data_IF_461249857708
#
_entry.id   IF_461249857708
#
_cell.length_a   1.000
_cell.length_b   1.000
_cell.length_c   1.000
_cell.angle_alpha   90.00
_cell.angle_beta   90.00
_cell.angle_gamma   90.00
#
_symmetry.space_group_name_H-M   'P 1'
#
loop_
_entity.id
_entity.type
_entity.pdbx_description
1 polymer ?
#
# COMPACT_ATOMS: atom_id res chain seq x y z
N UNK A 1 -0.25 -4.11 0.31
CA UNK A 1 -1.16 -5.31 1.04
C UNK A 1 -2.65 -5.34 1.17
N UNK A 2 -3.23 -5.95 1.32
CA UNK A 2 -4.31 -6.56 0.95
C UNK A 2 -4.96 -6.49 2.14
N UNK A 3 -5.97 -5.12 2.58
CA UNK A 3 -6.38 -5.16 3.99
C UNK A 3 -7.85 -6.02 3.51
N UNK A 4 -8.05 -6.69 4.16
CA UNK A 4 -9.30 -7.32 3.86
C UNK A 4 -10.08 -6.46 5.27
N UNK A 5 -10.95 -5.72 4.88
CA UNK A 5 -11.92 -5.16 5.69
C UNK A 5 -13.22 -5.45 5.49
N UNK A 6 -13.95 -5.74 7.12
CA UNK A 6 -15.30 -6.20 7.30
C UNK A 6 -16.14 -4.72 7.04
N UNK A 7 -17.14 -4.91 6.68
CA UNK A 7 -17.81 -3.70 5.88
C UNK A 7 -19.27 -4.14 5.61
N UNK A 8 -20.32 -3.23 6.28
CA UNK A 8 -21.64 -3.79 6.08
C UNK A 8 -22.20 -2.86 4.73
N UNK A 9 -23.57 -3.84 4.41
CA UNK A 9 -24.01 -3.39 3.18
C UNK A 9 -25.33 -2.67 3.49
N UNK A 10 -25.59 -1.75 3.40
CA UNK A 10 -26.93 -0.79 3.53
C UNK A 10 -27.63 -0.81 1.98
N UNK A 11 -29.12 -0.98 2.39
CA UNK A 11 -30.02 -0.24 1.43
C UNK A 11 -30.33 0.86 1.68
N UNK A 12 -30.20 1.48 0.35
CA UNK A 12 -31.09 2.42 -0.41
C UNK A 12 -31.65 1.68 -1.86
N UNK A 13 -32.19 2.65 -2.84
CA UNK A 13 -32.67 2.47 -3.85
C UNK A 13 -31.27 1.62 -4.34
N UNK A 14 -30.11 1.73 -4.10
CA UNK A 14 -28.64 1.45 -4.45
C UNK A 14 -27.96 0.64 -3.34
N UNK A 15 -27.33 -0.51 -3.40
CA UNK A 15 -26.77 -0.95 -2.26
C UNK A 15 -25.44 -0.34 -2.21
N UNK A 16 -24.82 0.07 -0.96
CA UNK A 16 -23.81 1.03 -0.97
C UNK A 16 -23.03 0.10 0.41
N UNK A 17 -21.62 -0.13 0.12
CA UNK A 17 -20.50 -0.40 1.34
C UNK A 17 -20.27 0.57 1.88
N UNK A 18 -20.48 0.31 3.05
CA UNK A 18 -20.17 1.05 4.23
C UNK A 18 -18.62 0.52 5.08
N UNK A 19 -17.88 1.32 5.10
CA UNK A 19 -16.56 0.93 5.76
C UNK A 19 -15.68 1.68 6.51
N UNK A 20 -14.57 1.50 7.21
CA UNK A 20 -13.64 2.32 8.10
C UNK A 20 -12.31 2.35 7.54
N UNK A 21 -11.66 3.66 7.10
CA UNK A 21 -10.37 4.44 7.12
C UNK A 21 -10.32 4.34 8.54
N UNK A 22 -9.29 4.00 9.04
CA UNK A 22 -8.45 4.71 10.02
C UNK A 22 -7.79 5.55 10.07
N UNK A 23 -7.26 6.58 10.91
CA UNK A 23 -6.73 7.82 11.11
C UNK A 23 -5.55 7.19 10.03
N UNK A 24 -4.55 6.54 10.42
CA UNK A 24 -3.06 6.19 9.88
C UNK A 24 -3.26 6.15 7.85
N UNK A 25 -4.63 5.42 7.62
CA UNK A 25 -4.85 5.29 6.23
C UNK A 25 -5.70 6.20 5.60
N UNK A 26 -6.45 7.17 6.19
CA UNK A 26 -6.92 8.01 5.40
C UNK A 26 -5.93 9.05 5.67
N UNK A 27 -5.12 9.41 6.85
CA UNK A 27 -3.40 10.16 6.52
C UNK A 27 -2.55 10.29 5.73
N UNK A 28 -2.60 8.68 4.99
CA UNK A 28 -1.94 8.49 3.89
C UNK A 28 -2.57 8.34 2.55
N UNK A 29 -3.49 8.57 2.34
CA UNK A 29 -4.33 9.37 0.95
C UNK A 29 -3.86 10.71 1.04
N UNK A 30 -4.18 11.64 2.10
CA UNK A 30 -3.99 12.85 2.63
C UNK A 30 -2.67 13.52 2.09
N UNK A 31 -1.67 12.68 2.37
CA UNK A 31 -0.43 13.03 2.55
C UNK A 31 0.32 12.98 1.43
N UNK A 32 -0.65 11.93 0.10
CA UNK A 32 -0.10 12.11 -1.08
C UNK A 32 -1.10 12.85 -1.92
N UNK A 33 -1.72 13.55 -1.56
CA UNK A 33 -2.44 14.47 -2.45
C UNK A 33 -3.56 13.15 -3.76
N UNK A 34 -3.73 12.07 -2.86
CA UNK A 34 -4.68 11.42 -4.05
C UNK A 34 -5.49 11.42 -3.61
N UNK A 35 -6.52 11.32 -4.53
CA UNK A 35 -8.71 11.26 -4.65
C UNK A 35 -8.66 10.05 -4.65
N UNK A 36 -9.40 10.49 -3.25
CA UNK A 36 -9.80 8.73 -2.65
C UNK A 36 -11.53 8.31 -3.49
N UNK A 37 -12.33 9.54 -3.69
CA UNK A 37 -13.68 9.61 -4.48
C UNK A 37 -13.30 9.10 -5.72
N UNK A 38 -14.54 8.08 -6.04
CA UNK A 38 -14.08 7.63 -7.36
C UNK A 38 -13.21 6.17 -7.70
N UNK A 39 -12.51 6.12 -6.38
CA UNK A 39 -11.49 4.52 -6.54
C UNK A 39 -12.58 3.42 -6.85
N UNK A 40 -12.04 2.56 -7.40
CA UNK A 40 -12.32 1.02 -7.66
C UNK A 40 -12.27 0.16 -6.54
N UNK A 41 -13.59 -0.42 -5.55
CA UNK A 41 -13.06 -1.30 -5.10
C UNK A 41 -13.32 -2.95 -5.39
N UNK A 42 -12.78 -3.91 -4.89
CA UNK A 42 -13.70 -5.47 -4.59
C UNK A 42 -13.92 -5.70 -3.70
N UNK A 43 -15.52 -6.10 -3.88
CA UNK A 43 -16.07 -6.54 -2.19
C UNK A 43 -16.50 -8.21 -2.80
N UNK A 44 -16.35 -8.76 -1.97
CA UNK A 44 -16.37 -10.27 -1.63
C UNK A 44 -17.47 -10.71 -0.57
N UNK A 45 -18.52 -10.95 -0.79
CA UNK A 45 -19.34 -11.55 -0.21
C UNK A 45 -19.08 -13.20 -0.15
N UNK A 46 -18.75 -13.48 1.23
CA UNK A 46 -18.97 -14.80 1.47
C UNK A 46 -20.53 -15.50 2.17
N UNK A 47 -21.06 -16.56 1.18
CA UNK A 47 -22.21 -17.35 1.46
C UNK A 47 -22.37 -18.57 1.37
N UNK A 48 -22.50 -19.19 2.12
CA UNK A 48 -22.73 -21.13 1.65
C UNK A 48 -21.75 -21.57 1.21
N UNK A 49 -20.95 -21.49 1.50
CA UNK A 49 -19.65 -21.83 1.60
C UNK A 49 -19.23 -20.86 -0.09
N UNK A 50 -19.14 -20.13 -1.30
CA UNK A 50 -19.39 -19.51 -2.46
C UNK A 50 -18.72 -18.39 -1.64
N UNK A 51 -17.77 -17.60 -2.44
CA UNK A 51 -17.19 -15.86 -2.81
C UNK A 51 -17.99 -15.68 -3.97
N UNK A 52 -18.70 -14.40 -3.76
CA UNK A 52 -19.44 -13.93 -4.75
C UNK A 52 -18.51 -12.45 -4.59
N UNK A 53 -18.23 -12.35 -5.99
CA UNK A 53 -17.43 -10.92 -6.15
C UNK A 53 -17.76 -9.65 -6.73
N UNK A 54 -17.99 -8.53 -6.39
CA UNK A 54 -18.79 -7.52 -7.19
C UNK A 54 -17.67 -6.50 -7.04
N UNK A 55 -17.94 -5.31 -7.85
CA UNK A 55 -17.15 -4.56 -8.03
C UNK A 55 -18.02 -2.74 -7.10
N UNK A 56 -17.34 -2.24 -6.34
CA UNK A 56 -18.02 -0.33 -5.98
C UNK A 56 -16.97 0.12 -6.54
N UNK A 57 -17.25 1.51 -6.46
CA UNK A 57 -16.52 2.59 -6.09
C UNK A 57 -17.22 3.39 -5.12
N UNK A 58 -16.16 4.39 -4.68
CA UNK A 58 -16.22 5.37 -3.69
C UNK A 58 -16.92 6.55 -3.93
N UNK A 59 -17.64 6.70 -3.28
CA UNK A 59 -18.48 7.90 -3.58
C UNK A 59 -18.49 9.45 -2.41
N UNK A 60 -18.53 8.76 -1.64
CA UNK A 60 -18.31 9.83 -0.68
C UNK A 60 -17.64 9.48 0.75
N UNK A 61 -16.52 10.69 1.51
CA UNK A 61 -16.15 10.11 2.94
C UNK A 61 -16.75 10.68 4.04
N UNK A 62 -16.90 10.06 4.74
CA UNK A 62 -17.95 10.78 6.03
C UNK A 62 -16.79 12.26 6.45
N UNK A 63 -17.77 13.13 6.69
CA UNK A 63 -17.14 14.42 7.35
C UNK A 63 -16.62 14.35 9.04
N UNK A 64 -17.10 13.27 9.42
CA UNK A 64 -16.82 13.16 11.09
C UNK A 64 -15.54 11.91 11.27
N UNK A 65 -15.13 12.28 11.93
CA UNK A 65 -13.97 11.12 12.79
C UNK A 65 -14.76 10.19 13.35
N UNK A 66 -14.81 8.85 13.44
CA UNK A 66 -15.99 8.34 14.84
C UNK A 66 -14.39 8.40 15.70
N UNK A 67 -15.32 8.57 17.01
CA UNK A 67 -14.32 8.31 18.29
C UNK A 67 -14.05 7.00 18.68
N UNK A 68 -15.67 6.11 18.16
CA UNK A 68 -15.24 4.74 18.21
C UNK A 68 -14.89 4.00 17.53
N UNK A 69 -14.29 4.15 16.48
CA UNK A 69 -13.67 3.59 15.44
C UNK A 69 -12.23 4.26 15.22
N UNK A 70 -12.21 5.12 15.67
CA UNK A 70 -10.63 5.83 15.58
C UNK A 70 -10.50 6.16 13.72
N UNK A 71 -11.41 6.65 12.99
CA UNK A 71 -11.21 7.07 11.91
C UNK A 71 -12.58 7.10 10.84
N UNK A 72 -12.57 7.49 9.38
CA UNK A 72 -13.41 8.15 8.83
C UNK A 72 -14.40 6.73 8.24
N UNK A 73 -15.82 6.95 8.08
CA UNK A 73 -16.82 6.04 7.51
C UNK A 73 -16.48 6.55 5.76
N UNK A 74 -16.43 5.41 4.97
CA UNK A 74 -16.21 5.35 3.35
C UNK A 74 -17.44 5.09 2.81
N UNK A 75 -18.20 5.46 2.34
CA UNK A 75 -19.19 5.02 1.34
C UNK A 75 -18.95 4.53 -0.11
N UNK A 76 -19.38 2.99 -1.04
CA UNK A 76 -18.92 2.80 -1.79
C UNK A 76 -20.18 2.16 -2.55
N UNK A 77 -20.58 2.41 -3.60
CA UNK A 77 -21.80 2.04 -4.35
C UNK A 77 -21.17 1.16 -5.24
N UNK A 78 -22.05 -0.28 -4.94
CA UNK A 78 -22.07 -1.45 -6.02
C UNK A 78 -22.29 -0.92 -7.07
N UNK A 79 -21.60 -1.45 -8.26
CA UNK A 79 -21.99 -1.33 -9.49
C UNK A 79 -21.67 -2.86 -10.32
N UNK A 80 -22.54 -2.53 -11.20
CA UNK A 80 -22.56 -4.28 -11.99
C UNK A 80 -23.85 -5.04 -11.71
N UNK A 81 -24.05 -6.37 -11.69
CA UNK A 81 -25.11 -7.32 -11.02
C UNK A 81 -25.12 -7.70 -10.06
N UNK A 82 -25.62 -7.27 -9.31
CA UNK A 82 -26.02 -7.20 -7.86
C UNK A 82 -26.84 -9.15 -7.81
N UNK A 83 -26.33 -9.56 -6.98
CA UNK A 83 -27.24 -10.99 -6.55
C UNK A 83 -28.74 -10.74 -5.88
N UNK A 84 -29.56 -11.53 -6.85
CA UNK A 84 -30.55 -11.49 -6.28
C UNK A 84 -31.16 -12.33 -4.70
N UNK A 85 -30.13 -13.06 -4.66
CA UNK A 85 -30.22 -13.07 -2.52
C UNK A 85 -29.60 -11.74 -1.59
N UNK A 86 -29.06 -10.95 -2.07
CA UNK A 86 -28.22 -9.79 -1.82
C UNK A 86 -29.50 -9.21 -0.83
N UNK A 87 -28.63 -8.71 0.75
CA UNK A 87 -29.71 -8.28 1.84
C UNK A 87 -28.68 -7.39 1.93
N UNK A 88 -29.79 -6.17 2.62
CA UNK A 88 -29.14 -5.02 3.13
C UNK A 88 -28.76 -5.79 4.84
N UNK A 89 -27.35 -5.44 5.29
CA UNK A 89 -26.52 -5.84 6.66
C UNK A 89 -25.69 -7.16 6.82
N UNK A 90 -25.80 -7.38 4.65
CA UNK A 90 -24.53 -8.26 5.22
C UNK A 90 -23.41 -7.92 4.99
N UNK A 91 -22.84 -9.13 5.93
CA UNK A 91 -20.92 -8.66 5.78
C UNK A 91 -20.34 -8.60 4.81
N UNK A 92 -19.27 -7.85 4.24
CA UNK A 92 -18.37 -8.48 3.20
C UNK A 92 -17.16 -7.61 3.13
N UNK A 93 -16.15 -8.73 2.87
CA UNK A 93 -14.95 -8.24 2.68
C UNK A 93 -14.53 -6.97 1.37
N UNK A 94 -13.97 -6.23 1.51
CA UNK A 94 -13.22 -5.43 0.57
C UNK A 94 -12.08 -5.35 0.20
N UNK A 95 -11.51 -5.05 -0.73
CA UNK A 95 -10.36 -5.18 -1.34
C UNK A 95 -10.07 -3.86 -1.85
N UNK A 96 -9.23 -2.75 -1.56
CA UNK A 96 -8.97 -1.50 -2.48
C UNK A 96 -7.68 -2.12 -3.14
N UNK A 97 -7.65 -1.25 -4.78
CA UNK A 97 -6.06 -1.62 -4.95
C UNK A 97 -5.23 -0.56 -4.67
N UNK A 98 -4.16 -0.66 -3.91
CA UNK A 98 -2.97 0.11 -3.91
C UNK A 98 -2.56 0.50 -5.25
N UNK A 99 -2.68 2.17 -5.45
CA UNK A 99 -1.84 2.66 -6.43
C UNK A 99 -0.86 1.70 -6.41
N UNK A 100 -0.30 1.22 -8.01
CA UNK A 100 1.27 0.86 -8.09
C UNK A 100 2.24 2.13 -7.51
N UNK A 101 3.05 1.98 -6.58
CA UNK A 101 3.84 3.44 -6.32
C UNK A 101 4.92 3.67 -7.16
N UNK A 102 4.64 4.45 -8.41
CA UNK A 102 5.17 4.21 -9.65
C UNK A 102 6.75 5.06 -8.87
N UNK A 103 7.66 4.44 -9.52
CA UNK A 103 8.87 5.07 -8.42
C UNK A 103 9.66 4.60 -7.50
N UNK A 104 9.47 3.41 -7.06
CA UNK A 104 10.04 2.72 -6.16
C UNK A 104 10.64 1.84 -6.48
N UNK A 105 11.39 1.74 -5.59
CA UNK A 105 12.80 1.07 -5.80
C UNK A 105 12.96 -0.06 -4.59
N UNK A 106 12.44 -1.07 -4.98
CA UNK A 106 12.84 -2.50 -3.66
C UNK A 106 13.87 -3.18 -3.54
N UNK A 107 14.87 -2.77 -2.18
CA UNK A 107 16.17 -3.40 -2.08
C UNK A 107 15.94 -4.63 -0.91
N UNK A 108 16.74 -5.23 -1.06
CA UNK A 108 16.72 -6.35 0.08
C UNK A 108 16.52 -5.25 1.23
N UNK A 109 16.29 -5.79 2.48
CA UNK A 109 16.87 -5.23 3.88
C UNK A 109 17.86 -5.46 4.52
N UNK A 110 19.02 -6.45 3.56
CA UNK A 110 20.14 -6.67 4.59
C UNK A 110 21.05 -5.16 3.66
N UNK A 111 20.75 -4.69 2.69
CA UNK A 111 21.70 -3.61 2.16
C UNK A 111 21.45 -2.71 3.17
N UNK A 112 20.53 -2.55 4.15
CA UNK A 112 20.39 -1.17 5.23
C UNK A 112 21.63 -1.74 6.50
N UNK A 113 22.53 -0.05 6.29
CA UNK A 113 23.19 -0.18 7.02
C UNK A 113 22.53 0.96 8.47
N UNK A 114 22.73 -0.09 9.73
CA UNK A 114 21.82 1.12 10.72
C UNK A 114 20.47 1.37 10.20
N UNK A 115 20.20 1.98 10.83
CA UNK A 115 18.48 3.07 10.17
C UNK A 115 18.40 2.93 8.85
N UNK A 116 18.80 3.88 8.02
CA UNK A 116 18.85 4.85 6.86
C UNK A 116 19.89 4.80 6.24
N UNK A 117 21.43 4.63 6.42
CA UNK A 117 22.04 3.93 5.78
C UNK A 117 22.03 3.22 4.54
N UNK A 118 22.15 3.67 3.05
CA UNK A 118 23.15 2.30 2.31
C UNK A 118 23.82 2.52 1.41
N UNK A 119 24.97 2.05 0.94
CA UNK A 119 26.12 2.33 0.00
C UNK A 119 25.54 1.78 -1.55
N UNK A 120 25.70 2.61 -2.36
CA UNK A 120 26.12 3.14 -3.81
C UNK A 120 27.40 3.04 -4.39
N UNK A 121 27.22 2.60 -5.58
CA UNK A 121 28.77 2.12 -6.60
C UNK A 121 28.62 3.91 -7.33
N UNK A 122 29.56 4.26 -7.24
CA UNK A 122 29.91 5.76 -7.67
C UNK A 122 31.66 5.30 -8.30
N UNK A 123 32.12 5.57 -9.43
CA UNK A 123 33.26 5.24 -9.95
C UNK A 123 34.14 3.61 -9.55
N UNK A 124 33.51 2.82 -9.25
CA UNK A 124 33.89 1.91 -8.82
C UNK A 124 34.17 1.79 -6.83
N UNK A 125 33.88 2.61 -6.35
CA UNK A 125 33.76 3.28 -5.09
C UNK A 125 32.49 2.93 -4.41
N UNK A 126 32.31 2.77 -3.03
CA UNK A 126 31.41 2.89 -2.43
C UNK A 126 31.11 4.70 -1.34
N UNK A 127 30.17 4.67 -2.54
CA UNK A 127 29.21 6.46 -1.71
C UNK A 127 27.88 6.31 -0.42
N UNK A 128 28.30 6.60 0.46
CA UNK A 128 27.17 6.30 1.37
C UNK A 128 25.71 7.25 0.82
N UNK A 129 24.68 6.89 0.62
CA UNK A 129 23.60 7.51 0.74
C UNK A 129 22.57 7.08 1.76
N UNK A 130 21.69 8.08 2.39
CA UNK A 130 21.05 8.26 3.50
C UNK A 130 19.55 7.86 2.82
N UNK A 131 18.68 7.50 3.39
CA UNK A 131 17.22 7.32 2.91
C UNK A 131 16.61 8.01 3.64
N UNK A 132 15.90 8.87 3.45
CA UNK A 132 14.98 10.19 3.48
C UNK A 132 13.19 9.23 3.68
N UNK A 133 13.17 8.75 2.83
CA UNK A 133 11.76 7.92 2.30
C UNK A 133 11.94 6.97 1.83
N UNK A 134 11.66 5.96 2.81
CA UNK A 134 11.33 4.51 2.88
C UNK A 134 10.41 3.79 3.41
N UNK A 135 9.64 2.68 2.91
CA UNK A 135 8.58 1.79 3.90
C UNK A 135 9.65 0.25 3.95
N UNK A 136 9.37 -0.33 5.40
CA UNK A 136 10.12 -1.71 5.46
C UNK A 136 8.54 -2.15 5.29
N UNK A 137 9.07 -3.22 4.80
CA UNK A 137 8.08 -4.42 4.79
C UNK A 137 8.53 -5.91 4.71
N UNK A 138 9.16 -5.67 5.85
CA UNK A 138 9.88 -7.22 6.03
C UNK A 138 10.90 -7.66 6.32
N UNK A 139 11.16 -8.81 4.41
CA UNK A 139 12.84 -8.86 3.77
C UNK A 139 13.23 -7.51 2.80
N UNK A 140 12.62 -7.03 2.60
CA UNK A 140 12.52 -5.50 1.45
C UNK A 140 12.17 -4.54 2.63
N UNK A 141 12.62 -3.38 1.47
CA UNK A 141 12.59 -1.62 2.45
C UNK A 141 12.08 -1.28 0.38
N UNK A 142 10.67 -0.36 0.53
CA UNK A 142 10.72 0.38 -0.16
C UNK A 142 11.37 1.85 -0.25
N UNK A 143 11.67 1.98 -1.35
CA UNK A 143 12.84 3.59 -1.34
C UNK A 143 12.20 4.06 -2.58
N UNK A 144 11.49 5.45 -1.65
CA UNK A 144 10.37 6.58 -2.75
C UNK A 144 11.42 7.52 -3.75
N UNK A 145 12.46 8.01 -2.97
CA UNK A 145 12.85 9.20 -2.98
C UNK A 145 15.18 8.76 -2.66
N UNK A 146 15.68 9.20 -3.41
CA UNK A 146 17.07 9.27 -3.21
C UNK A 146 18.22 8.11 -4.08
N UNK A 147 17.34 7.36 -4.65
CA UNK A 147 17.64 6.43 -5.93
C UNK A 147 17.65 6.77 -6.93
N UNK A 148 18.37 6.48 -8.14
CA UNK A 148 18.67 6.75 -9.63
C UNK A 148 18.20 5.49 -10.48
N UNK A 149 17.38 5.23 -11.54
CA UNK A 149 17.66 4.44 -12.40
C UNK A 149 18.96 4.23 -13.19
N UNK A 150 19.52 2.89 -12.99
CA UNK A 150 20.60 2.29 -13.13
C UNK A 150 21.42 2.30 -12.21
N UNK A 151 21.35 2.88 -10.84
CA UNK A 151 22.41 3.31 -9.94
C UNK A 151 22.63 2.06 -9.58
N UNK A 152 23.68 1.48 -9.29
CA UNK A 152 24.21 0.24 -8.66
C UNK A 152 24.49 0.24 -7.05
N UNK A 153 23.95 -0.74 -6.63
CA UNK A 153 23.64 -0.70 -4.86
C UNK A 153 24.41 -1.73 -4.65
N UNK A 154 25.07 -1.81 -2.57
CA UNK A 154 25.73 -2.96 -2.22
C UNK A 154 24.63 -3.59 -1.47
N UNK A 155 24.42 -4.82 -1.96
CA UNK A 155 23.55 -5.31 -1.61
C UNK A 155 23.79 -6.56 -0.21
N UNK A 156 24.85 -6.56 -0.30
CA UNK A 156 25.10 -7.19 0.66
C UNK A 156 26.21 -6.73 2.00
N UNK A 157 25.62 -6.89 3.41
CA UNK A 157 26.77 -6.16 4.45
C UNK A 157 28.37 -7.00 4.94
N UNK A 158 28.92 -5.99 4.67
CA UNK A 158 30.00 -6.51 5.12
C UNK A 158 30.80 -5.18 5.92
N UNK A 159 31.21 -6.10 7.00
CA UNK A 159 32.14 -5.05 8.08
C UNK A 159 32.87 -3.50 7.88
N UNK A 160 33.54 -3.81 6.66
CA UNK A 160 34.72 -2.79 6.29
C UNK A 160 34.14 -1.76 5.18
N UNK A 161 32.51 -1.98 4.86
CA UNK A 161 32.15 -0.72 4.02
C UNK A 161 31.88 0.30 4.88
N UNK A 162 32.67 1.33 3.94
CA UNK A 162 32.75 2.86 4.31
C UNK A 162 33.03 3.46 3.07
N UNK A 163 33.15 4.96 3.35
CA UNK A 163 33.07 5.60 1.91
C UNK A 163 34.53 5.70 1.26
N UNK A 164 34.36 5.33 0.61
CA UNK A 164 35.62 5.39 -0.88
C UNK A 164 36.36 4.40 -0.79
N UNK A 165 35.58 2.85 -0.43
CA UNK A 165 36.17 1.40 -0.72
C UNK A 165 35.77 1.17 -1.66
N UNK A 166 37.11 0.64 -3.12
CA UNK A 166 37.03 -0.13 -4.28
C UNK A 166 36.42 -1.22 -4.19
N UNK A 167 35.52 -1.16 -4.79
CA UNK A 167 34.33 -2.45 -5.35
C UNK A 167 34.88 -2.77 -6.35
N UNK A 168 34.12 -4.45 -6.99
CA UNK A 168 34.02 -4.59 -7.88
C UNK A 168 32.43 -5.04 -8.08
N UNK A 169 31.90 -4.37 -9.17
CA UNK A 169 30.21 -5.71 -9.31
C UNK A 169 30.32 -7.07 -10.27
N UNK A 170 30.07 -7.91 -9.33
CA UNK A 170 29.89 -9.09 -10.45
C UNK A 170 28.04 -8.92 -10.76
N UNK A 171 27.99 -9.12 -11.96
CA UNK A 171 26.63 -9.87 -12.45
C UNK A 171 26.26 -10.73 -11.77
N UNK A 172 25.00 -11.32 -11.00
CA UNK A 172 24.86 -12.63 -10.57
C UNK A 172 24.06 -13.07 -12.09
N UNK A 173 24.04 -13.90 -12.04
CA UNK A 173 24.06 -14.86 -13.43
C UNK A 173 22.82 -15.53 -12.96
#
# INVERSE_FOLDING_TARGET
GLNDRVATLTSSDDFEVVFNLSDDQYGRFLARNTEIIGRPLKVFWDVGGERISMQASIRHVGAQISQATRGVDVYAKVTGKLPSNLRAGAFVSIVMASQPETDVVAIPKDALYGDDLIYVIEDGRLAPLRLTDYVDIGDRILVRTGLRQGQEILLTQFNEAAAGVAVTSFEAQ
#
